data_IF_961820540226
#
_entry.id   IF_961820540226
#
_cell.length_a   1.000
_cell.length_b   1.000
_cell.length_c   1.000
_cell.angle_alpha   90.00
_cell.angle_beta   90.00
_cell.angle_gamma   90.00
#
_symmetry.space_group_name_H-M   'P 1'
#
loop_
_entity.id
_entity.type
_entity.pdbx_description
1 polymer ?
#
# COMPACT_ATOMS: atom_id res chain seq x y z
N UNK A 1 -2.18 -11.20 -12.53
CA UNK A 1 -1.71 -10.39 -11.70
C UNK A 1 -0.87 -11.04 -10.59
N UNK A 2 -1.32 -11.67 -9.74
CA UNK A 2 -0.34 -12.13 -8.81
C UNK A 2 1.05 -12.85 -9.32
N UNK A 3 0.52 -14.10 -10.49
CA UNK A 3 1.92 -14.37 -11.05
C UNK A 3 2.72 -13.80 -11.72
N UNK A 4 2.26 -12.95 -12.51
CA UNK A 4 3.75 -11.75 -12.98
C UNK A 4 4.15 -11.31 -11.70
N UNK A 5 3.58 -10.08 -10.95
CA UNK A 5 4.07 -9.87 -9.51
C UNK A 5 5.16 -11.03 -8.61
N UNK A 6 4.65 -12.70 -8.74
CA UNK A 6 5.78 -13.44 -8.26
C UNK A 6 6.65 -13.64 -8.85
N UNK A 7 6.68 -13.54 -10.71
CA UNK A 7 7.85 -13.65 -11.43
C UNK A 7 8.70 -12.74 -11.72
N UNK A 8 8.21 -11.22 -11.22
CA UNK A 8 9.15 -10.31 -11.55
C UNK A 8 10.30 -10.37 -10.38
N UNK A 9 9.49 -10.82 -8.78
CA UNK A 9 10.31 -10.89 -7.38
C UNK A 9 11.43 -11.93 -7.69
N UNK A 10 11.01 -13.20 -8.31
CA UNK A 10 12.13 -13.79 -8.81
C UNK A 10 12.87 -13.60 -9.79
N UNK A 11 13.12 -12.92 -10.28
CA UNK A 11 14.19 -12.30 -11.66
C UNK A 11 15.29 -11.80 -10.70
N UNK A 12 16.91 -11.83 -11.35
CA UNK A 12 17.61 -12.17 -10.25
C UNK A 12 17.70 -10.38 -10.22
N UNK A 13 18.93 -9.90 -9.06
CA UNK A 13 18.58 -8.87 -8.37
C UNK A 13 19.23 -7.67 -9.80
N UNK A 14 20.05 -7.69 -10.31
CA UNK A 14 20.46 -7.27 -11.96
C UNK A 14 19.64 -6.80 -12.44
N UNK A 15 18.33 -7.52 -12.91
CA UNK A 15 17.11 -7.68 -13.78
C UNK A 15 16.66 -6.93 -12.76
N UNK A 16 15.72 -6.98 -11.47
CA UNK A 16 15.45 -6.19 -11.12
C UNK A 16 15.60 -4.55 -10.59
N UNK A 17 17.04 -4.26 -10.68
CA UNK A 17 17.57 -2.86 -10.36
C UNK A 17 17.41 -2.11 -11.43
N UNK A 18 17.55 -2.46 -13.07
CA UNK A 18 17.42 -1.95 -14.17
C UNK A 18 15.78 -1.18 -13.64
N UNK A 19 14.64 -1.49 -13.12
CA UNK A 19 14.02 -0.39 -12.19
C UNK A 19 13.78 0.09 -10.86
N UNK A 20 15.03 0.15 -10.83
CA UNK A 20 15.45 0.90 -9.55
C UNK A 20 15.04 2.14 -9.50
N UNK A 21 14.28 2.44 -7.77
CA UNK A 21 14.18 4.27 -7.85
C UNK A 21 15.06 4.68 -7.29
N UNK A 22 15.51 5.96 -7.96
CA UNK A 22 15.84 7.03 -8.11
C UNK A 22 15.48 7.78 -6.32
N UNK A 23 16.02 8.81 -5.71
CA UNK A 23 15.71 9.35 -4.51
C UNK A 23 14.56 10.17 -4.76
N UNK A 24 14.15 11.05 -5.85
CA UNK A 24 13.08 11.79 -6.75
C UNK A 24 12.29 11.14 -7.24
N UNK A 25 11.84 10.15 -7.55
CA UNK A 25 10.73 9.06 -8.65
C UNK A 25 10.32 8.65 -7.76
N UNK A 26 9.16 8.72 -8.25
CA UNK A 26 7.51 7.85 -7.32
C UNK A 26 7.54 6.31 -7.73
N UNK A 27 8.19 6.21 -8.70
CA UNK A 27 8.10 4.89 -9.25
C UNK A 27 9.06 4.27 -9.41
N UNK A 28 9.08 2.77 -9.48
CA UNK A 28 10.34 1.75 -9.40
C UNK A 28 10.31 0.88 -8.56
N UNK A 29 10.86 0.12 -8.48
CA UNK A 29 11.67 -1.13 -7.07
C UNK A 29 12.53 -0.57 -6.35
N UNK A 30 12.23 -0.58 -5.41
CA UNK A 30 13.49 -0.52 -4.03
C UNK A 30 13.21 -1.62 -3.01
N UNK A 31 14.58 -1.95 -2.87
CA UNK A 31 14.64 -2.34 -1.71
C UNK A 31 14.41 -1.52 -0.44
N UNK A 32 14.36 -1.65 0.98
CA UNK A 32 14.10 -0.96 2.14
C UNK A 32 15.49 -0.48 2.24
N UNK A 33 16.05 1.14 2.06
CA UNK A 33 17.39 1.22 2.34
C UNK A 33 17.00 2.39 3.17
N UNK A 34 18.32 2.19 4.25
CA UNK A 34 18.52 3.35 5.53
C UNK A 34 18.56 4.31 5.00
N UNK A 35 17.58 5.17 5.50
CA UNK A 35 17.48 6.91 5.75
C UNK A 35 18.34 7.46 7.07
N UNK A 36 18.32 6.40 7.98
CA UNK A 36 18.71 7.49 9.70
C UNK A 36 19.25 5.81 10.07
N UNK A 37 19.92 6.04 11.16
CA UNK A 37 20.12 5.16 12.25
C UNK A 37 19.36 4.64 13.42
N UNK A 38 17.90 5.36 13.43
CA UNK A 38 16.74 5.13 14.23
C UNK A 38 15.79 4.16 13.54
N UNK A 39 15.59 4.49 11.96
CA UNK A 39 14.67 3.81 11.64
C UNK A 39 15.23 2.31 11.21
N UNK A 40 14.12 1.39 11.97
CA UNK A 40 14.20 -0.14 11.51
C UNK A 40 13.61 -0.07 10.27
N UNK A 41 14.25 -1.24 8.86
CA UNK A 41 13.88 -1.76 8.06
C UNK A 41 12.89 -2.83 7.81
N UNK A 42 11.89 -2.41 7.00
CA UNK A 42 10.55 -3.12 6.38
C UNK A 42 11.65 -3.96 5.80
N UNK A 43 10.98 -5.52 5.78
CA UNK A 43 11.55 -7.12 5.49
C UNK A 43 10.51 -6.91 4.32
N UNK A 44 10.90 -6.33 3.07
CA UNK A 44 9.83 -6.16 2.34
C UNK A 44 9.97 -5.45 1.13
N UNK A 45 10.55 -6.62 -0.23
CA UNK A 45 10.55 -5.49 -1.82
C UNK A 45 9.53 -4.88 -1.73
N UNK A 46 9.77 -3.85 -2.75
CA UNK A 46 8.28 -2.96 -3.25
C UNK A 46 8.74 -2.68 -4.83
N UNK A 47 7.69 -2.70 -5.56
CA UNK A 47 7.13 -2.13 -6.86
C UNK A 47 6.50 -1.21 -6.63
N UNK A 48 6.87 0.30 -6.88
CA UNK A 48 5.71 1.18 -7.06
C UNK A 48 5.20 1.43 -8.62
N UNK A 49 4.12 1.66 -9.06
CA UNK A 49 4.05 2.31 -10.69
C UNK A 49 2.59 2.99 -10.34
N UNK A 50 2.79 4.06 -11.14
CA UNK A 50 1.56 5.30 -10.61
C UNK A 50 1.38 5.63 -12.24
N UNK A 51 -0.33 5.31 -12.71
CA UNK A 51 -0.83 5.04 -13.49
C UNK A 51 -1.57 6.53 -13.18
N UNK A 52 -1.84 7.45 -14.51
CA UNK A 52 -2.91 8.08 -14.82
C UNK A 52 -3.48 7.43 -15.56
N UNK A 53 -4.94 6.99 -15.47
CA UNK A 53 -5.78 6.91 -16.68
C UNK A 53 -6.20 7.28 -17.77
N UNK A 54 -5.68 7.27 -18.80
CA UNK A 54 -6.14 8.27 -20.02
C UNK A 54 -7.46 8.28 -20.31
N UNK A 55 -8.59 7.21 -19.71
CA UNK A 55 -9.65 7.98 -19.88
C UNK A 55 -10.05 8.98 -18.29
N UNK A 56 -9.60 9.20 -17.93
CA UNK A 56 -10.53 9.84 -16.91
C UNK A 56 -9.99 11.74 -17.33
N UNK A 57 -8.53 11.63 -18.40
CA UNK A 57 -8.40 13.11 -18.78
C UNK A 57 -9.86 14.10 -19.02
N UNK A 58 -11.17 13.40 -19.65
CA UNK A 58 -12.43 14.03 -20.21
C UNK A 58 -13.60 13.55 -19.11
N UNK A 59 -13.45 13.81 -17.88
CA UNK A 59 -14.93 13.54 -16.63
C UNK A 59 -14.76 14.80 -16.07
N UNK A 60 -15.16 16.06 -16.34
CA UNK A 60 -15.37 17.33 -15.75
C UNK A 60 -16.57 17.44 -15.07
N UNK A 61 -16.99 15.89 -14.87
CA UNK A 61 -18.14 15.98 -13.46
C UNK A 61 -17.08 15.60 -11.85
N UNK A 62 -16.02 14.95 -12.24
CA UNK A 62 -15.21 14.26 -11.37
C UNK A 62 -14.21 15.22 -11.11
N UNK A 63 -14.32 16.13 -9.80
CA UNK A 63 -13.47 17.24 -9.57
C UNK A 63 -12.68 16.83 -9.15
N UNK A 64 -11.15 16.96 -10.10
CA UNK A 64 -9.93 16.18 -9.38
C UNK A 64 -9.60 15.06 -9.99
N UNK A 65 -8.43 15.48 -11.29
CA UNK A 65 -7.38 14.46 -11.78
C UNK A 65 -7.16 13.28 -10.34
N UNK A 66 -7.74 12.47 -10.63
CA UNK A 66 -7.11 10.95 -9.31
C UNK A 66 -6.67 10.58 -9.98
N UNK A 67 -4.93 10.25 -9.24
CA UNK A 67 -3.62 9.46 -9.74
C UNK A 67 -4.04 8.31 -9.12
N UNK A 68 -3.82 6.80 -10.08
CA UNK A 68 -4.11 5.57 -9.27
C UNK A 68 -2.50 5.26 -9.51
N UNK A 69 -2.00 5.02 -7.57
CA UNK A 69 -0.77 4.59 -7.90
C UNK A 69 -0.83 2.96 -7.04
N UNK A 70 -0.22 1.65 -7.92
CA UNK A 70 0.31 0.90 -7.79
C UNK A 70 1.32 0.36 -6.77
N UNK A 71 0.90 -0.22 -5.64
CA UNK A 71 2.38 -0.65 -5.37
C UNK A 71 1.89 -2.26 -4.97
N UNK A 72 2.77 -3.23 -5.39
CA UNK A 72 3.62 -4.64 -5.42
C UNK A 72 4.93 -4.73 -4.51
N UNK A 73 4.27 -5.26 -2.90
CA UNK A 73 4.89 -5.64 -2.09
C UNK A 73 5.16 -7.61 -1.76
N UNK A 74 6.00 -7.42 -1.48
CA UNK A 74 7.12 -9.07 -1.63
C UNK A 74 7.80 -9.40 -0.23
N UNK A 75 7.12 -10.06 0.54
CA UNK A 75 7.49 -9.54 1.88
C UNK A 75 8.46 -11.62 1.98
N UNK A 76 9.69 -11.71 1.90
CA UNK A 76 10.32 -13.10 1.91
C UNK A 76 9.79 -13.74 3.73
N UNK A 77 10.37 -15.00 3.65
CA UNK A 77 10.14 -15.84 5.12
C UNK A 77 11.40 -14.82 5.40
N UNK A 78 11.02 -14.80 6.90
CA UNK A 78 12.11 -14.51 7.97
C UNK A 78 12.53 -15.34 9.20
N UNK A 79 13.29 -15.64 9.55
CA UNK A 79 14.02 -16.41 10.18
C UNK A 79 13.70 -15.97 11.76
N UNK A 80 13.96 -14.49 11.89
CA UNK A 80 13.27 -14.08 13.21
C UNK A 80 12.41 -12.69 13.05
N UNK A 81 10.95 -13.99 12.46
CA UNK A 81 9.83 -12.94 12.71
C UNK A 81 9.42 -11.90 13.85
N UNK A 82 9.78 -12.26 14.83
CA UNK A 82 9.66 -12.11 15.95
C UNK A 82 10.34 -10.18 15.86
N UNK A 83 10.99 -10.03 15.15
CA UNK A 83 12.43 -8.86 15.31
C UNK A 83 11.93 -8.39 14.82
N UNK A 84 11.23 -8.56 13.12
CA UNK A 84 11.08 -7.45 11.94
C UNK A 84 9.38 -7.66 11.49
N UNK A 85 8.99 -6.53 11.10
CA UNK A 85 7.66 -6.77 10.73
C UNK A 85 7.87 -6.11 8.88
N UNK A 86 7.43 -7.22 7.96
CA UNK A 86 7.09 -6.87 6.28
C UNK A 86 6.97 -5.42 6.33
N UNK A 87 5.45 -4.64 6.80
CA UNK A 87 5.67 -3.22 6.67
C UNK A 87 5.49 -2.61 8.19
N UNK A 88 6.09 -1.22 8.09
CA UNK A 88 6.08 -1.02 9.75
C UNK A 88 4.63 -0.25 10.00
N UNK A 89 4.28 -0.27 10.66
CA UNK A 89 2.79 0.73 11.20
C UNK A 89 2.93 1.90 10.28
N UNK A 90 1.77 2.22 9.87
CA UNK A 90 1.23 3.42 9.06
C UNK A 90 -0.32 3.60 8.98
N UNK A 91 -0.99 4.78 8.73
CA UNK A 91 -2.01 4.77 8.01
C UNK A 91 -1.96 5.48 6.27
N UNK A 92 -3.03 5.24 5.46
CA UNK A 92 -2.43 5.26 4.07
C UNK A 92 -2.71 6.89 3.84
N UNK A 93 -2.07 7.55 3.19
CA UNK A 93 -2.08 8.97 2.60
C UNK A 93 -3.16 9.36 1.57
N UNK A 94 -3.84 8.14 0.39
CA UNK A 94 -4.69 8.05 -0.32
C UNK A 94 -6.34 8.09 0.56
N UNK A 95 -7.04 8.30 -0.50
CA UNK A 95 -8.30 8.75 -0.01
C UNK A 95 -8.97 6.97 -0.18
N UNK A 96 -8.44 6.24 -0.81
CA UNK A 96 -9.25 4.64 -0.70
C UNK A 96 -7.61 4.11 -0.99
N UNK A 97 -7.84 2.60 -0.24
CA UNK A 97 -7.05 1.64 -0.61
C UNK A 97 -7.61 0.37 -1.08
N UNK A 98 -7.51 -0.21 -2.40
CA UNK A 98 -7.63 -1.74 -2.41
C UNK A 98 -6.52 -2.13 -2.76
N UNK A 99 -6.59 -3.43 -1.46
CA UNK A 99 -5.79 -4.49 -1.30
C UNK A 99 -6.06 -6.18 -1.91
N UNK A 100 -5.67 -6.43 -2.87
CA UNK A 100 -5.28 -7.63 -3.04
C UNK A 100 -4.27 -8.61 -2.47
N UNK A 101 -4.90 -9.50 -1.62
CA UNK A 101 -2.96 -10.61 -0.40
C UNK A 101 -3.67 -11.46 -0.91
N UNK A 102 -2.25 -12.78 -0.56
CA UNK A 102 -2.38 -13.73 -0.40
C UNK A 102 -3.41 -14.63 -0.31
N UNK A 103 -4.59 -14.95 -0.50
CA UNK A 103 -5.75 -15.90 0.25
C UNK A 103 -5.35 -16.63 1.58
N UNK A 104 -3.60 -17.57 1.10
CA UNK A 104 -3.29 -18.68 1.84
C UNK A 104 -2.69 -18.11 3.35
N UNK A 105 -2.79 -16.71 3.10
CA UNK A 105 -1.03 -16.45 4.02
C UNK A 105 -1.49 -15.06 4.76
N UNK A 106 -1.45 -14.81 5.91
CA UNK A 106 -2.04 -14.24 7.20
C UNK A 106 -0.49 -13.36 7.22
N UNK A 107 -1.04 -11.85 7.43
CA UNK A 107 0.03 -10.88 7.31
C UNK A 107 -0.21 -9.52 7.22
N UNK A 108 -1.72 -9.27 7.06
CA UNK A 108 -2.19 -7.44 7.67
C UNK A 108 -2.68 -7.77 8.43
N UNK A 109 -2.60 -6.85 9.74
CA UNK A 109 -2.85 -6.33 11.04
C UNK A 109 -3.48 -4.75 10.89
N UNK A 110 -4.80 -4.64 11.75
CA UNK A 110 -4.99 -3.38 11.67
C UNK A 110 -5.20 -3.21 13.39
N UNK A 111 -4.79 -2.01 13.69
CA UNK A 111 -4.97 -1.26 15.11
C UNK A 111 -6.66 -0.95 15.68
N UNK A 112 -6.44 -1.64 16.56
CA UNK A 112 -8.27 -1.68 17.10
C UNK A 112 -8.13 -2.06 18.55
N UNK A 113 -8.76 -0.69 18.91
CA UNK A 113 -8.58 -0.59 20.72
C UNK A 113 -7.45 -0.79 20.97
N UNK A 114 -6.22 -0.30 20.77
CA UNK A 114 -4.84 -0.42 21.41
C UNK A 114 -4.09 -1.69 21.03
N UNK A 115 -5.11 -2.73 20.34
CA UNK A 115 -4.59 -3.99 20.26
C UNK A 115 -4.50 -4.34 18.50
N UNK A 116 -3.25 -5.00 17.87
CA UNK A 116 -2.88 -5.28 16.49
C UNK A 116 -4.41 -6.50 16.31
N UNK A 117 -5.47 -6.75 15.85
CA UNK A 117 -6.11 -7.22 14.66
C UNK A 117 -5.82 -8.11 13.55
N UNK A 118 -5.53 -9.60 13.18
CA UNK A 118 -5.28 -9.95 12.46
C UNK A 118 -6.36 -9.65 11.33
N UNK A 119 -6.01 -9.30 9.96
CA UNK A 119 -7.25 -9.52 8.70
C UNK A 119 -7.30 -10.52 8.23
N UNK A 120 -7.93 -11.63 8.36
CA UNK A 120 -8.31 -13.33 7.80
C UNK A 120 -8.27 -12.64 6.17
N UNK A 121 -7.35 -13.53 5.70
CA UNK A 121 -7.41 -13.52 3.93
C UNK A 121 -9.03 -14.29 3.68
N UNK A 122 -9.67 -13.38 3.05
CA UNK A 122 -10.79 -14.46 2.32
C UNK A 122 -11.04 -15.03 0.82
N UNK A 123 -11.12 -16.30 0.38
CA UNK A 123 -11.22 -16.48 -1.16
C UNK A 123 -11.50 -15.32 -1.65
N UNK A 124 -10.85 -14.89 -2.76
CA UNK A 124 -11.42 -13.73 -4.37
C UNK A 124 -12.04 -12.51 -3.43
N UNK A 125 -11.88 -12.19 -2.25
CA UNK A 125 -11.55 -11.00 -1.96
C UNK A 125 -10.97 -9.74 -1.92
N UNK A 126 -11.52 -8.80 -1.83
CA UNK A 126 -10.00 -7.69 -1.87
C UNK A 126 -10.03 -6.68 -0.40
N UNK A 127 -9.37 -6.49 0.04
CA UNK A 127 -9.72 -5.32 1.72
C UNK A 127 -9.63 -4.22 0.85
N UNK A 128 -10.73 -3.44 1.45
CA UNK A 128 -10.57 -1.32 1.18
C UNK A 128 -10.29 -1.33 2.26
N UNK A 129 -9.67 -0.06 2.39
CA UNK A 129 -9.90 0.82 3.60
C UNK A 129 -9.35 2.60 2.89
N UNK A 130 -10.07 3.18 4.40
CA UNK A 130 -10.15 4.80 3.68
C UNK A 130 -8.34 4.84 4.72
N UNK A 131 -7.96 5.80 3.54
CA UNK A 131 -6.54 6.92 3.95
C UNK A 131 -6.86 8.30 4.60
N UNK A 132 -6.06 9.04 4.44
CA UNK A 132 -5.68 10.13 5.40
C UNK A 132 -6.66 11.06 4.62
N UNK A 133 -6.69 10.72 3.26
CA UNK A 133 -7.23 12.06 2.21
C UNK A 133 -8.35 12.66 2.42
N UNK A 134 -9.61 11.56 2.63
CA UNK A 134 -10.72 11.21 3.26
C UNK A 134 -10.83 12.55 4.30
N UNK A 135 -10.52 13.57 4.57
CA UNK A 135 -10.92 14.51 5.53
C UNK A 135 -12.17 15.27 5.71
N UNK A 136 -12.70 15.70 4.27
CA UNK A 136 -14.00 16.19 4.07
C UNK A 136 -15.46 15.37 4.77
N UNK A 137 -14.74 14.44 5.36
CA UNK A 137 -16.23 13.54 5.82
C UNK A 137 -16.64 13.60 7.18
N UNK A 138 -16.00 15.03 7.73
CA UNK A 138 -16.35 15.17 9.36
C UNK A 138 -15.80 14.00 9.91
N UNK A 139 -14.92 13.56 9.99
CA UNK A 139 -14.68 12.59 10.43
C UNK A 139 -15.17 11.16 10.72
N UNK A 140 -16.26 10.93 9.90
CA UNK A 140 -17.17 10.11 9.96
C UNK A 140 -16.12 8.59 9.25
N UNK A 141 -15.31 8.58 8.46
CA UNK A 141 -14.73 8.03 7.70
C UNK A 141 -13.41 7.64 9.15
N UNK A 142 -12.87 7.36 9.23
CA UNK A 142 -11.72 6.73 10.02
C UNK A 142 -10.56 6.44 9.56
N UNK A 143 -9.60 6.45 9.55
CA UNK A 143 -8.11 6.18 8.37
C UNK A 143 -7.32 5.36 9.47
N UNK A 144 -7.45 3.98 9.84
CA UNK A 144 -6.86 3.05 10.55
C UNK A 144 -5.57 2.34 9.87
N UNK A 145 -4.88 2.90 11.23
CA UNK A 145 -3.21 2.65 11.41
C UNK A 145 -3.31 1.01 11.37
N UNK A 146 -2.46 0.05 10.37
CA UNK A 146 -2.30 -0.98 9.60
C UNK A 146 -0.48 -1.43 9.50
N UNK A 147 -0.21 -2.59 9.74
CA UNK A 147 0.98 -3.11 9.39
C UNK A 147 0.95 -4.53 8.49
N UNK A 148 2.11 -4.61 7.90
CA UNK A 148 2.54 -5.72 7.51
C UNK A 148 2.76 -6.96 8.65
N UNK A 149 3.04 -8.22 9.26
CA UNK A 149 4.02 -9.09 9.79
C UNK A 149 4.36 -9.96 8.71
N UNK A 150 5.79 -10.29 9.07
CA UNK A 150 6.63 -11.96 8.82
C UNK A 150 6.27 -13.05 8.82
N UNK A 151 6.61 -13.91 8.47
CA UNK A 151 6.87 -15.33 9.19
C UNK A 151 7.88 -16.26 8.31
N UNK A 152 8.04 -17.10 9.37
CA UNK A 152 9.11 -18.09 8.85
C UNK A 152 8.98 -19.47 7.52
N UNK A 153 7.82 -19.33 7.41
CA UNK A 153 7.29 -20.65 6.71
C UNK A 153 7.01 -20.15 5.25
N UNK A 154 6.35 -19.14 4.75
CA UNK A 154 5.60 -18.70 3.65
C UNK A 154 5.97 -17.09 3.11
N UNK A 155 6.27 -16.87 1.78
CA UNK A 155 6.41 -15.51 1.53
C UNK A 155 5.35 -15.46 1.31
N UNK A 156 5.04 -14.01 1.55
CA UNK A 156 3.84 -13.06 0.66
C UNK A 156 3.58 -12.34 -0.19
N UNK A 157 3.03 -12.14 -1.33
CA UNK A 157 2.48 -10.88 -1.75
C UNK A 157 1.44 -10.35 -1.62
N UNK A 158 1.48 -9.06 -1.61
CA UNK A 158 -0.18 -8.40 -1.98
C UNK A 158 0.31 -6.96 -3.00
N UNK A 159 -0.87 -6.74 -3.18
CA UNK A 159 -1.03 -5.39 -4.53
C UNK A 159 -2.04 -4.82 -4.33
N UNK A 160 -0.83 -3.59 -3.50
CA UNK A 160 -2.24 -2.32 -3.32
C UNK A 160 -2.76 -1.05 -4.18
N UNK A 161 -3.46 -1.07 -4.18
CA UNK A 161 -4.05 0.21 -5.34
C UNK A 161 -4.98 1.48 -4.79
N UNK A 162 -3.72 2.42 -4.90
CA UNK A 162 -4.42 3.66 -4.45
C UNK A 162 -4.86 4.99 -5.44
N UNK A 163 -5.89 5.82 -4.69
CA UNK A 163 -6.60 6.57 -5.07
C UNK A 163 -6.36 7.39 -4.34
N UNK A 164 -5.56 8.13 -5.15
CA UNK A 164 -4.65 9.31 -5.03
C UNK A 164 -5.44 10.48 -4.92
N UNK A 165 -5.46 11.74 -4.64
CA UNK A 165 -6.12 12.98 -4.87
C UNK A 165 -4.92 13.63 -5.45
N UNK A 166 -5.40 14.30 -6.52
CA UNK A 166 -4.36 15.69 -6.97
C UNK A 166 -4.13 16.70 -5.62
N UNK A 167 -2.72 17.23 -5.64
CA UNK A 167 -2.63 17.96 -4.34
C UNK A 167 -3.16 19.42 -4.32
N UNK A 168 -3.78 19.77 -5.66
CA UNK A 168 -4.78 21.07 -6.14
C UNK A 168 -6.08 20.81 -5.64
N UNK A 169 -6.73 19.84 -5.79
CA UNK A 169 -7.77 19.44 -4.89
C UNK A 169 -8.39 19.57 -3.42
N UNK A 170 -8.51 20.97 -3.17
CA UNK A 170 -9.08 21.33 -2.13
C UNK A 170 -10.30 21.24 -1.79
N UNK A 171 -10.17 19.55 -1.07
CA UNK A 171 -11.69 19.39 -0.63
C UNK A 171 -12.29 19.93 0.53
N UNK A 172 -13.58 20.42 0.37
CA UNK A 172 -14.75 21.55 0.89
C UNK A 172 -15.30 20.29 1.96
N UNK A 173 -15.16 20.82 3.29
CA UNK A 173 -16.27 20.19 3.60
C UNK A 173 -18.02 20.14 3.42
N UNK A 174 -18.15 19.00 3.18
CA UNK A 174 -19.55 18.46 3.04
C UNK A 174 -20.29 19.33 4.34
N UNK A 175 -20.88 20.44 3.75
CA UNK A 175 -22.17 20.89 4.76
C UNK A 175 -23.64 19.92 4.84
N UNK A 176 -24.00 19.71 5.22
CA UNK A 176 -25.33 19.02 5.43
C UNK A 176 -25.94 20.85 5.24
N UNK A 177 -26.95 20.27 4.30
CA UNK A 177 -27.79 22.34 3.74
C UNK A 177 -28.95 21.53 5.22
N UNK A 178 -29.15 22.69 5.51
CA UNK A 178 -30.42 22.39 6.31
C UNK A 178 -32.08 22.75 5.33
#
# INVERSE_FOLDING_TARGET
MKAAVAAFFELPLHEKNKYARTANELQGYRQAYVVSNEKKLDWNDLLALIKVPSSFRNMNELHGIMELGVRMNYCPTCSRPDLVLGISPHSDASSITILKQDYDKNGLQIKHNEAWVPVKPVPNALVVNIGDAIKGSNGLYKSIEHRAVTNNKKSRISVATFALLDDDVKLKRVECGG
#
